data_IF_346498307160
#
_entry.id   IF_346498307160
#
_cell.length_a   1.000
_cell.length_b   1.000
_cell.length_c   1.000
_cell.angle_alpha   90.00
_cell.angle_beta   90.00
_cell.angle_gamma   90.00
#
_symmetry.space_group_name_H-M   'P 1'
#
loop_
_entity.id
_entity.type
_entity.pdbx_description
1 polymer ?
#
# COMPACT_ATOMS: atom_id res chain seq x y z
N UNK A 1 7.62 15.81 18.06
CA UNK A 1 6.95 14.48 18.27
C UNK A 1 7.76 13.50 18.98
N UNK A 2 7.45 13.80 20.27
CA UNK A 2 7.64 12.60 21.74
C UNK A 2 7.20 11.11 21.06
N UNK A 3 7.86 10.17 20.76
CA UNK A 3 7.28 9.17 20.68
C UNK A 3 7.21 8.50 22.03
N UNK A 4 5.87 7.18 21.95
CA UNK A 4 4.83 7.08 22.95
C UNK A 4 5.64 5.80 23.66
N UNK A 5 6.77 5.43 22.73
CA UNK A 5 8.09 4.26 23.06
C UNK A 5 9.02 4.81 23.83
N UNK A 6 9.52 6.36 24.01
CA UNK A 6 10.33 7.17 24.78
C UNK A 6 9.74 7.70 26.32
N UNK A 7 8.35 7.12 26.11
CA UNK A 7 7.49 7.80 27.47
C UNK A 7 7.52 6.02 28.23
N UNK A 8 7.12 5.12 27.18
CA UNK A 8 6.99 4.27 28.44
C UNK A 8 8.57 3.68 28.72
N UNK A 9 10.17 3.78 28.10
CA UNK A 9 10.99 3.55 28.79
C UNK A 9 11.80 4.49 29.85
N UNK A 10 10.77 5.73 30.08
CA UNK A 10 11.17 6.35 31.28
C UNK A 10 10.44 6.33 32.60
N UNK A 11 8.99 5.72 32.07
CA UNK A 11 8.43 5.24 33.28
C UNK A 11 8.99 3.90 33.91
N UNK A 12 9.70 3.19 33.44
CA UNK A 12 10.62 1.82 33.79
C UNK A 12 12.17 2.27 34.67
N UNK A 13 12.28 3.58 34.41
CA UNK A 13 13.67 4.15 35.22
C UNK A 13 13.04 5.30 36.44
N UNK A 14 12.62 5.57 36.72
CA UNK A 14 11.72 6.16 37.88
C UNK A 14 11.13 4.91 38.73
N UNK A 15 11.88 4.26 39.85
CA UNK A 15 11.88 3.85 40.46
C UNK A 15 10.57 4.20 41.78
N UNK A 16 9.39 4.98 41.87
CA UNK A 16 8.86 5.72 42.22
C UNK A 16 7.81 4.67 42.94
N UNK A 17 7.14 4.21 43.49
CA UNK A 17 5.86 3.75 44.57
C UNK A 17 4.35 4.00 43.68
N UNK A 18 4.60 4.23 42.65
CA UNK A 18 3.28 4.24 41.56
C UNK A 18 3.06 2.65 41.56
N UNK A 19 1.91 2.66 41.92
CA UNK A 19 1.01 1.65 41.89
C UNK A 19 0.86 0.85 40.04
N UNK A 20 1.95 -0.19 39.93
CA UNK A 20 1.47 -0.79 38.32
C UNK A 20 0.52 -0.84 38.16
N UNK A 21 0.10 0.20 37.00
CA UNK A 21 -1.24 -0.20 36.74
C UNK A 21 -1.44 -1.84 35.67
N UNK A 22 -2.52 -1.89 35.91
CA UNK A 22 -2.62 -3.45 35.24
C UNK A 22 -2.77 -3.45 34.25
N UNK A 23 -1.79 -4.45 33.10
CA UNK A 23 -1.95 -4.53 31.83
C UNK A 23 -3.48 -4.09 31.29
N UNK A 24 -4.78 -4.04 31.67
CA UNK A 24 -5.56 -3.55 31.14
C UNK A 24 -5.98 -2.21 31.41
N UNK A 25 -5.84 -1.81 32.23
CA UNK A 25 -5.34 -0.18 31.99
C UNK A 25 -4.58 0.54 31.82
N UNK A 26 -3.56 0.29 31.47
CA UNK A 26 -2.58 0.69 30.42
C UNK A 26 -3.07 0.76 28.79
N UNK A 27 -3.38 -0.30 28.57
CA UNK A 27 -4.13 -0.90 27.67
C UNK A 27 -5.37 0.07 27.17
N UNK A 28 -6.43 0.15 28.01
CA UNK A 28 -7.66 1.68 28.25
C UNK A 28 -6.96 2.59 28.13
N UNK A 29 -5.63 2.58 28.58
CA UNK A 29 -5.17 4.34 28.53
C UNK A 29 -4.72 4.78 26.90
N UNK A 30 -3.80 3.66 26.57
CA UNK A 30 -3.43 3.73 24.74
C UNK A 30 -4.63 3.81 23.99
N UNK A 31 -5.76 3.11 24.46
CA UNK A 31 -6.64 3.45 23.47
C UNK A 31 -7.56 4.74 23.46
N UNK A 32 -7.46 5.75 24.37
CA UNK A 32 -8.15 6.62 25.20
C UNK A 32 -7.10 7.69 24.37
N UNK A 33 -6.00 7.55 24.44
CA UNK A 33 -4.87 8.39 23.90
C UNK A 33 -4.74 8.50 22.34
N UNK A 34 -5.10 7.32 21.88
CA UNK A 34 -4.89 7.10 20.28
C UNK A 34 -5.99 7.92 19.71
N UNK A 35 -7.06 7.55 20.63
CA UNK A 35 -8.75 8.69 19.58
C UNK A 35 -8.14 10.14 19.97
N UNK A 36 -7.97 10.16 21.30
CA UNK A 36 -7.53 11.88 21.26
C UNK A 36 -6.78 12.79 20.01
N UNK A 37 -5.70 11.53 20.18
CA UNK A 37 -4.66 12.37 19.11
C UNK A 37 -5.03 12.44 17.67
N UNK A 38 -6.57 11.59 17.33
CA UNK A 38 -6.95 11.60 16.32
C UNK A 38 -7.56 12.59 16.19
N UNK A 39 -8.55 13.02 16.96
CA UNK A 39 -9.28 14.19 17.33
C UNK A 39 -8.54 15.16 17.32
N UNK A 40 -7.56 15.33 18.14
CA UNK A 40 -6.68 16.80 17.94
C UNK A 40 -6.09 17.05 16.73
N UNK A 41 -6.05 15.97 16.18
CA UNK A 41 -5.28 15.64 14.24
C UNK A 41 -6.30 16.50 13.60
N UNK A 42 -8.00 16.24 13.77
CA UNK A 42 -8.50 16.52 13.06
C UNK A 42 -9.25 17.86 13.47
N UNK A 43 -8.98 18.13 14.60
CA UNK A 43 -9.37 20.09 15.19
C UNK A 43 -8.46 20.70 14.43
N UNK A 44 -7.06 20.29 14.16
CA UNK A 44 -5.85 20.67 14.12
C UNK A 44 -5.57 21.24 12.54
N UNK A 45 -6.69 21.36 11.56
CA UNK A 45 -7.05 21.47 10.11
C UNK A 45 -6.51 19.88 10.04
N UNK A 46 -6.23 18.77 10.40
CA UNK A 46 -5.56 17.04 9.13
C UNK A 46 -4.47 18.18 8.55
N UNK A 47 -3.63 18.74 8.90
CA UNK A 47 -2.19 18.73 8.36
C UNK A 47 -1.06 17.70 8.50
N UNK A 48 -0.13 17.69 8.08
CA UNK A 48 1.04 16.47 8.07
C UNK A 48 0.48 14.76 7.75
N UNK A 49 0.94 14.01 8.12
CA UNK A 49 0.86 12.64 8.00
C UNK A 49 0.18 12.37 9.53
N UNK A 50 -0.48 10.96 9.12
CA UNK A 50 -1.57 10.60 10.08
C UNK A 50 -0.53 8.90 10.11
N UNK A 51 -0.08 9.02 11.49
CA UNK A 51 0.57 7.29 10.89
C UNK A 51 0.18 6.97 12.13
N UNK A 52 -0.93 5.61 11.96
CA UNK A 52 -1.45 4.78 12.76
C UNK A 52 -0.82 3.23 12.84
N UNK A 53 0.27 3.11 13.09
CA UNK A 53 1.14 1.86 12.98
C UNK A 53 0.28 0.71 13.60
N UNK A 54 -0.18 -0.21 14.03
CA UNK A 54 -0.97 -0.95 14.59
C UNK A 54 -2.05 -0.59 15.78
N UNK A 55 -2.52 0.59 14.79
CA UNK A 55 -3.68 0.86 15.47
C UNK A 55 -5.16 -0.25 15.30
N UNK A 56 -5.74 -0.34 16.57
CA UNK A 56 -6.48 -1.02 17.22
C UNK A 56 -7.87 -1.20 17.12
N UNK A 57 -8.24 -0.06 16.15
CA UNK A 57 -9.71 -0.07 16.26
C UNK A 57 -9.61 -1.26 14.88
N UNK A 58 -11.13 -0.99 14.12
CA UNK A 58 -11.12 -1.55 12.78
C UNK A 58 -11.56 -0.82 12.16
N UNK A 59 -12.12 0.55 12.77
CA UNK A 59 -11.93 1.78 11.52
C UNK A 59 -12.15 3.17 12.62
N UNK A 60 -11.73 3.68 11.44
CA UNK A 60 -11.03 5.49 11.56
C UNK A 60 -12.37 6.10 11.92
N UNK A 61 -12.19 7.23 12.73
CA UNK A 61 -13.38 8.61 12.95
C UNK A 61 -13.85 8.61 11.38
N UNK A 62 -15.07 8.39 11.31
CA UNK A 62 -15.80 9.02 10.17
C UNK A 62 -15.97 10.61 10.19
N UNK A 63 -15.79 11.60 11.38
CA UNK A 63 -15.24 12.46 10.67
C UNK A 63 -13.60 12.98 10.31
N UNK A 64 -12.66 11.98 10.09
CA UNK A 64 -11.52 12.16 9.10
C UNK A 64 -11.75 12.25 7.71
N UNK A 65 -12.05 13.32 7.37
CA UNK A 65 -12.51 13.42 5.93
C UNK A 65 -11.28 13.84 4.98
N UNK A 66 -10.35 14.37 6.10
CA UNK A 66 -8.95 14.84 5.16
C UNK A 66 -7.38 14.43 5.88
N UNK A 67 -6.41 14.28 5.14
CA UNK A 67 -5.20 14.00 5.99
C UNK A 67 -3.71 14.80 4.54
N UNK A 68 -3.45 15.69 5.37
CA UNK A 68 -2.89 16.70 4.59
C UNK A 68 -1.28 16.13 4.07
N UNK A 69 -1.20 14.94 4.62
CA UNK A 69 0.26 14.09 4.25
C UNK A 69 0.36 12.73 3.92
N UNK A 70 1.03 11.97 4.40
CA UNK A 70 0.50 10.54 4.18
C UNK A 70 -0.10 9.72 5.48
N UNK A 71 -0.83 8.90 5.18
CA UNK A 71 -2.41 8.25 5.96
C UNK A 71 -1.94 6.54 6.04
N UNK A 72 -0.91 6.23 7.27
CA UNK A 72 -0.13 4.97 7.45
C UNK A 72 -1.22 4.18 8.21
N UNK A 73 -1.34 2.86 8.30
CA UNK A 73 -2.43 2.26 9.06
C UNK A 73 -1.48 0.98 8.55
N UNK A 74 -0.12 0.81 8.73
CA UNK A 74 0.61 -0.80 8.11
C UNK A 74 0.53 -1.54 10.19
N UNK A 75 0.10 -3.24 9.94
CA UNK A 75 -0.66 -3.53 10.81
C UNK A 75 -1.39 -3.41 11.22
N UNK A 76 -2.45 -2.63 11.18
CA UNK A 76 -3.50 -2.22 11.68
C UNK A 76 -4.88 -3.35 11.78
N UNK A 77 -5.99 -3.12 12.71
CA UNK A 77 -6.82 -3.90 12.96
C UNK A 77 -7.90 -3.11 11.90
N UNK A 78 -8.05 -2.00 10.92
CA UNK A 78 -8.63 -1.44 9.86
C UNK A 78 -9.26 -2.39 8.66
N UNK A 79 -10.66 -2.48 8.83
CA UNK A 79 -11.27 -2.97 7.90
C UNK A 79 -11.68 -2.48 7.00
N UNK A 80 -12.16 -1.03 7.54
CA UNK A 80 -12.69 -0.18 6.70
C UNK A 80 -11.77 1.36 6.76
N UNK A 81 -12.45 2.19 5.46
CA UNK A 81 -11.63 3.86 5.11
C UNK A 81 -12.99 4.39 5.42
N UNK A 82 -13.05 5.27 6.01
CA UNK A 82 -14.41 6.81 5.75
C UNK A 82 -14.40 6.97 4.42
N UNK A 83 -16.04 7.03 4.02
CA UNK A 83 -16.10 7.68 2.33
C UNK A 83 -15.83 8.77 2.24
N UNK A 84 -15.65 9.56 0.96
CA UNK A 84 -14.88 10.38 0.91
C UNK A 84 -13.30 11.09 0.97
N UNK A 85 -12.75 10.40 1.86
CA UNK A 85 -11.40 10.03 2.74
C UNK A 85 -10.10 10.89 1.49
N UNK A 86 -10.00 12.30 1.72
CA UNK A 86 -8.98 12.93 0.64
C UNK A 86 -7.54 12.38 1.76
N UNK A 87 -6.64 12.12 1.12
CA UNK A 87 -5.00 11.78 1.37
C UNK A 87 -4.25 12.45 0.32
N UNK A 88 -3.67 13.62 1.18
CA UNK A 88 -2.75 14.24 -0.34
C UNK A 88 -1.59 13.82 -0.42
N UNK A 89 -0.85 13.03 0.12
CA UNK A 89 -0.10 11.96 -0.61
C UNK A 89 -0.74 10.35 -0.39
N UNK A 90 0.35 9.72 0.24
CA UNK A 90 0.19 8.05 0.16
C UNK A 90 -0.88 7.22 0.77
N UNK A 91 -1.45 6.46 0.66
CA UNK A 91 -2.21 5.89 1.70
C UNK A 91 -1.40 4.43 1.98
N UNK A 92 -0.87 3.92 3.03
CA UNK A 92 -0.20 2.29 3.22
C UNK A 92 -0.74 2.12 4.27
N UNK A 93 -1.40 0.59 3.71
CA UNK A 93 -2.66 -0.42 4.43
C UNK A 93 -1.94 -1.43 4.74
N UNK A 94 -0.52 -1.90 4.48
CA UNK A 94 0.44 -2.91 4.16
C UNK A 94 0.14 -3.46 5.86
N UNK A 95 -0.35 -5.16 5.66
CA UNK A 95 -0.93 -5.90 6.50
C UNK A 95 -1.87 -5.84 7.24
N UNK A 96 -2.44 -4.76 6.99
CA UNK A 96 -3.77 -4.56 7.49
C UNK A 96 -5.03 -5.61 7.01
N UNK A 97 -6.34 -5.84 7.52
CA UNK A 97 -7.37 -6.84 7.37
C UNK A 97 -8.48 -6.37 6.26
N UNK A 98 -8.11 -4.90 5.79
CA UNK A 98 -8.89 -4.32 4.92
C UNK A 98 -9.15 -5.10 3.60
N UNK A 99 -10.39 -5.12 3.28
CA UNK A 99 -10.70 -5.82 2.01
C UNK A 99 -11.14 -5.16 0.95
N UNK A 100 -11.30 -3.50 1.04
CA UNK A 100 -11.47 -2.45 0.45
C UNK A 100 -11.15 -1.63 0.11
N UNK A 101 -11.05 -0.67 -0.79
CA UNK A 101 -10.77 0.75 -0.83
C UNK A 101 -11.98 1.84 -1.56
N UNK A 102 -12.25 2.40 -0.53
CA UNK A 102 -14.06 3.16 -1.17
C UNK A 102 -13.31 3.98 -2.35
N UNK A 103 -14.82 3.84 -3.71
CA UNK A 103 -14.55 4.59 -4.90
C UNK A 103 -14.26 6.24 -4.83
N UNK A 104 -15.28 6.43 -3.31
CA UNK A 104 -14.94 8.06 -3.46
C UNK A 104 -13.49 8.33 -2.92
N UNK A 105 -12.68 7.29 -2.02
CA UNK A 105 -11.20 8.26 -1.77
C UNK A 105 -10.27 8.83 -2.94
N UNK A 106 -9.79 9.81 -2.02
CA UNK A 106 -8.99 10.49 -3.29
C UNK A 106 -7.00 10.78 -3.01
N UNK A 107 -6.34 9.60 -3.50
CA UNK A 107 -5.05 9.47 -2.90
C UNK A 107 -3.62 10.13 -3.58
N UNK A 108 -3.37 11.46 -3.46
CA UNK A 108 -2.55 12.50 -4.08
C UNK A 108 -1.11 11.84 -4.56
N UNK A 109 -0.24 10.92 -4.01
CA UNK A 109 -0.02 10.30 -4.48
C UNK A 109 0.45 8.94 -4.50
N UNK A 110 0.71 7.78 -3.95
CA UNK A 110 0.98 6.80 -4.04
C UNK A 110 0.51 5.63 -3.20
N UNK A 111 0.32 3.86 -3.40
CA UNK A 111 -0.22 3.50 -3.03
C UNK A 111 0.32 2.03 -2.20
N UNK A 112 0.42 1.82 -0.78
CA UNK A 112 1.02 0.65 -0.26
C UNK A 112 -0.23 -0.44 0.32
N UNK A 113 -0.72 -1.77 -0.45
CA UNK A 113 -1.24 -2.54 0.18
C UNK A 113 -0.57 -3.99 0.54
N UNK A 114 0.07 -4.05 0.59
CA UNK A 114 0.51 -5.36 0.66
C UNK A 114 0.45 -5.92 2.00
N UNK A 115 -0.09 -7.20 1.24
CA UNK A 115 -0.57 -8.42 2.14
C UNK A 115 -1.82 -7.99 2.77
N UNK A 116 -2.29 -6.76 1.88
CA UNK A 116 -3.75 -6.88 2.62
C UNK A 116 -4.93 -8.06 2.08
N UNK A 117 -6.05 -8.17 2.08
CA UNK A 117 -7.34 -8.57 1.83
C UNK A 117 -7.71 -8.20 0.65
N UNK A 118 -7.73 -7.56 0.19
CA UNK A 118 -7.82 -6.39 -1.23
C UNK A 118 -7.78 -6.83 -2.30
N UNK A 119 -9.06 -7.41 -2.95
CA UNK A 119 -9.14 -8.04 -4.41
C UNK A 119 -9.33 -7.27 -5.79
N UNK A 120 -9.47 -5.89 -5.50
CA UNK A 120 -9.89 -4.88 -6.57
C UNK A 120 -8.91 -3.46 -5.74
N UNK A 121 -8.49 -2.88 -7.06
CA UNK A 121 -8.55 -1.27 -6.69
C UNK A 121 -9.41 0.05 -7.18
N UNK A 122 -9.80 1.07 -6.82
CA UNK A 122 -11.17 1.70 -7.24
C UNK A 122 -10.91 2.45 -8.67
N UNK A 123 -11.90 2.36 -9.35
CA UNK A 123 -11.69 3.05 -10.84
C UNK A 123 -11.52 4.44 -10.86
N UNK A 124 -11.62 4.98 -9.89
CA UNK A 124 -11.19 6.39 -9.62
C UNK A 124 -9.96 6.76 -9.78
N UNK A 125 -8.81 5.57 -9.73
CA UNK A 125 -7.26 6.12 -9.58
C UNK A 125 -6.88 5.48 -10.64
N UNK A 126 -6.39 6.72 -11.80
CA UNK A 126 -6.22 6.64 -13.07
C UNK A 126 -4.71 7.12 -13.20
N UNK A 127 -3.65 7.61 -12.01
CA UNK A 127 -2.30 7.34 -11.61
C UNK A 127 -1.70 7.72 -10.38
N UNK A 128 -0.77 7.34 -10.18
CA UNK A 128 0.05 6.81 -8.97
C UNK A 128 1.37 7.52 -9.29
N UNK A 129 2.14 7.78 -7.74
CA UNK A 129 3.38 7.74 -7.66
C UNK A 129 4.00 6.47 -7.36
N UNK A 130 3.68 5.72 -6.47
CA UNK A 130 4.02 4.09 -6.86
C UNK A 130 2.65 3.33 -6.13
N UNK A 131 2.52 2.01 -6.68
CA UNK A 131 2.12 1.19 -6.71
C UNK A 131 2.73 -0.04 -6.00
N UNK A 132 2.43 -0.25 -4.43
CA UNK A 132 3.01 -1.77 -3.48
C UNK A 132 1.40 -2.40 -3.20
N UNK A 133 1.44 -3.72 -3.70
CA UNK A 133 0.81 -4.91 -3.86
C UNK A 133 1.27 -6.53 -3.78
N UNK A 134 2.40 -6.27 -3.29
CA UNK A 134 2.90 -7.61 -3.12
C UNK A 134 1.78 -8.69 -1.93
N UNK A 135 2.02 -9.80 -2.40
CA UNK A 135 1.08 -11.11 -1.82
C UNK A 135 -0.27 -10.61 -1.53
N UNK A 136 -0.62 -9.99 -2.94
CA UNK A 136 -2.08 -9.35 -2.66
C UNK A 136 -3.08 -10.16 -3.61
N UNK A 137 -4.14 -10.00 -3.57
CA UNK A 137 -5.22 -11.11 -4.45
C UNK A 137 -6.16 -10.36 -5.37
N UNK A 138 -5.44 -9.66 -5.66
CA UNK A 138 -5.58 -8.33 -6.87
C UNK A 138 -5.35 -8.96 -8.27
N UNK A 139 -6.46 -9.34 -8.98
CA UNK A 139 -5.81 -10.14 -10.15
C UNK A 139 -5.93 -9.26 -11.57
N UNK A 140 -6.25 -7.51 -11.27
CA UNK A 140 -6.02 -6.95 -12.59
C UNK A 140 -5.99 -5.93 -11.99
N UNK A 141 -5.46 -5.13 -12.41
CA UNK A 141 -5.63 -3.28 -12.27
C UNK A 141 -6.53 -2.31 -12.82
N UNK A 142 -6.72 -1.35 -12.43
CA UNK A 142 -8.21 -0.25 -13.09
C UNK A 142 -8.02 -0.36 -14.93
N UNK A 143 -8.49 -0.53 -15.46
CA UNK A 143 -8.45 -0.09 -17.08
C UNK A 143 -8.40 1.28 -17.72
N UNK A 144 -8.23 2.50 -16.76
CA UNK A 144 -7.92 3.61 -16.68
C UNK A 144 -6.85 3.98 -15.81
N UNK A 145 -6.56 3.19 -15.08
CA UNK A 145 -4.98 3.60 -14.80
C UNK A 145 -3.77 3.64 -16.10
N UNK A 146 -2.98 4.75 -16.17
CA UNK A 146 -2.48 5.32 -17.19
C UNK A 146 -0.97 5.02 -16.95
N UNK A 147 -0.94 5.87 -15.51
CA UNK A 147 0.70 5.89 -15.17
C UNK A 147 0.58 5.62 -13.67
N UNK A 148 2.15 4.95 -13.41
CA UNK A 148 2.88 4.84 -11.98
C UNK A 148 4.53 5.69 -12.14
N UNK A 149 4.45 6.87 -11.83
CA UNK A 149 5.39 7.28 -11.92
C UNK A 149 6.75 7.27 -11.38
N UNK A 150 6.60 6.18 -10.58
CA UNK A 150 7.80 5.44 -9.70
C UNK A 150 7.34 3.74 -10.25
N UNK A 151 7.92 3.11 -9.01
CA UNK A 151 7.78 1.35 -8.98
C UNK A 151 6.46 1.00 -8.84
N UNK A 152 6.08 -0.13 -9.91
CA UNK A 152 4.93 -0.88 -9.61
C UNK A 152 5.57 -2.49 -9.04
N UNK A 153 5.06 -2.42 -7.46
CA UNK A 153 5.13 -3.80 -6.89
C UNK A 153 4.30 -4.86 -6.64
N UNK A 154 4.29 -6.04 -7.25
CA UNK A 154 3.17 -7.26 -7.32
C UNK A 154 3.72 -8.24 -7.17
N UNK A 155 5.15 -8.43 -6.60
CA UNK A 155 5.62 -10.20 -6.51
C UNK A 155 4.56 -10.83 -5.18
N UNK A 156 4.18 -12.11 -5.95
CA UNK A 156 3.60 -12.98 -4.91
C UNK A 156 2.13 -12.29 -5.05
N UNK A 157 1.88 -11.51 -6.24
CA UNK A 157 0.54 -11.37 -6.17
C UNK A 157 -0.44 -12.05 -7.01
N UNK A 158 -1.47 -12.11 -7.03
CA UNK A 158 -2.48 -12.96 -7.84
C UNK A 158 -2.58 -12.25 -9.16
N UNK A 159 -1.85 -11.48 -9.73
CA UNK A 159 -1.79 -10.67 -10.64
C UNK A 159 -1.57 -11.38 -12.10
N UNK A 160 -2.86 -10.95 -13.11
CA UNK A 160 -2.86 -12.03 -14.17
C UNK A 160 -2.89 -10.73 -15.10
N UNK A 161 -3.12 -9.48 -15.10
CA UNK A 161 -3.07 -8.61 -16.00
C UNK A 161 -2.88 -7.07 -16.29
N UNK A 162 -2.17 -6.27 -16.83
CA UNK A 162 -1.84 -5.12 -16.47
C UNK A 162 -2.77 -4.40 -17.67
N UNK A 163 -2.89 -2.79 -17.36
CA UNK A 163 -3.93 -2.15 -18.37
C UNK A 163 -3.20 -1.83 -19.43
N UNK A 164 -3.56 -1.99 -20.79
CA UNK A 164 -2.67 -1.51 -22.02
C UNK A 164 -2.23 0.35 -21.54
N UNK A 165 -1.29 0.40 -22.36
CA UNK A 165 -0.91 2.06 -22.58
C UNK A 165 0.09 2.02 -20.91
N UNK A 166 0.08 1.27 -20.24
CA UNK A 166 0.29 1.69 -19.19
C UNK A 166 1.75 2.42 -18.72
N UNK A 167 2.19 3.30 -18.24
CA UNK A 167 3.36 4.09 -18.04
C UNK A 167 3.93 3.43 -16.71
N UNK A 168 5.43 3.35 -16.88
CA UNK A 168 5.43 2.91 -15.35
C UNK A 168 7.39 3.76 -15.15
N UNK A 169 7.07 4.60 -14.38
CA UNK A 169 8.80 4.95 -13.99
C UNK A 169 9.63 4.85 -13.90
N UNK A 170 9.40 4.11 -12.77
CA UNK A 170 10.65 3.45 -12.36
C UNK A 170 10.63 1.61 -12.72
N UNK A 171 10.90 0.53 -11.85
CA UNK A 171 10.86 -0.71 -12.16
C UNK A 171 9.47 -1.36 -11.73
N UNK A 172 9.37 -2.55 -12.72
CA UNK A 172 8.34 -3.60 -12.68
C UNK A 172 8.91 -4.59 -11.97
N UNK A 173 7.72 -4.77 -10.86
CA UNK A 173 8.30 -6.60 -9.78
C UNK A 173 7.43 -7.11 -10.13
N UNK A 174 7.22 -8.34 -10.74
CA UNK A 174 6.60 -9.32 -11.16
C UNK A 174 6.63 -10.95 -10.65
N UNK A 175 7.75 -10.72 -9.73
CA UNK A 175 8.01 -12.37 -9.49
C UNK A 175 6.77 -13.00 -8.98
N UNK A 176 6.67 -13.65 -8.73
CA UNK A 176 6.13 -15.04 -8.54
C UNK A 176 4.71 -14.74 -9.11
N UNK A 177 4.08 -14.09 -10.09
CA UNK A 177 2.38 -13.69 -10.38
C UNK A 177 2.58 -14.71 -10.96
N UNK A 178 1.16 -15.05 -11.46
CA UNK A 178 0.18 -15.37 -12.51
C UNK A 178 0.17 -14.94 -13.93
N UNK A 179 0.99 -13.73 -14.19
CA UNK A 179 0.49 -13.13 -15.31
C UNK A 179 1.39 -13.84 -16.68
N UNK A 180 0.38 -14.20 -17.76
CA UNK A 180 0.59 -14.70 -18.98
C UNK A 180 1.67 -13.90 -20.02
N UNK A 181 1.04 -12.44 -20.20
CA UNK A 181 1.51 -11.70 -21.18
C UNK A 181 1.62 -10.20 -20.41
N UNK A 182 2.50 -9.40 -20.99
CA UNK A 182 2.67 -8.16 -20.79
C UNK A 182 1.16 -7.82 -21.73
N UNK A 183 1.36 -6.47 -21.12
CA UNK A 183 -0.15 -5.63 -22.28
C UNK A 183 0.84 -5.17 -23.32
N UNK A 184 -0.14 -4.61 -24.44
CA UNK A 184 0.68 -3.46 -25.63
C UNK A 184 0.85 -2.47 -25.21
N UNK A 185 1.73 -1.79 -25.72
CA UNK A 185 3.01 -0.48 -25.54
C UNK A 185 2.92 -0.11 -24.57
N UNK A 186 3.14 -1.31 -22.98
CA UNK A 186 3.58 -1.12 -21.68
C UNK A 186 5.04 -0.26 -21.87
N UNK A 187 5.23 0.51 -21.14
CA UNK A 187 6.63 1.46 -20.68
C UNK A 187 7.20 1.59 -19.62
N UNK A 188 8.42 1.14 -19.70
CA UNK A 188 8.84 0.92 -18.34
C UNK A 188 9.86 1.50 -17.97
N UNK A 189 10.75 2.69 -17.53
CA UNK A 189 11.90 3.37 -17.17
C UNK A 189 12.96 2.44 -16.90
N UNK A 190 12.71 1.81 -15.91
CA UNK A 190 13.63 0.78 -15.40
C UNK A 190 13.63 -0.80 -15.33
N UNK A 191 13.88 -1.42 -14.55
CA UNK A 191 13.66 -2.44 -14.88
C UNK A 191 12.40 -3.86 -14.78
N UNK A 192 12.43 -4.78 -15.92
CA UNK A 192 11.04 -5.50 -15.34
C UNK A 192 11.73 -6.94 -15.19
N UNK A 193 11.43 -7.35 -13.67
CA UNK A 193 11.54 -8.40 -13.29
C UNK A 193 10.62 -9.28 -12.70
N UNK A 194 10.60 -9.99 -13.30
CA UNK A 194 9.18 -10.95 -14.11
C UNK A 194 9.72 -12.46 -13.96
N UNK A 195 10.95 -13.17 -12.71
CA UNK A 195 11.03 -14.20 -12.90
C UNK A 195 9.91 -14.90 -12.16
N UNK A 196 9.78 -16.38 -12.76
CA UNK A 196 8.68 -17.75 -12.05
C UNK A 196 7.53 -16.96 -12.43
N UNK A 197 7.52 -16.17 -13.30
CA UNK A 197 5.94 -15.85 -13.67
C UNK A 197 5.64 -16.97 -15.20
N UNK A 198 4.12 -16.78 -15.70
CA UNK A 198 3.91 -17.70 -16.65
C UNK A 198 4.36 -16.95 -18.11
N UNK A 199 4.88 -16.01 -18.60
CA UNK A 199 4.85 -15.53 -19.47
C UNK A 199 5.55 -16.26 -20.70
N UNK A 200 4.81 -16.25 -21.48
CA UNK A 200 5.19 -17.08 -23.06
C UNK A 200 5.29 -16.23 -23.91
N UNK A 201 5.18 -14.68 -24.17
CA UNK A 201 5.53 -14.03 -25.44
C UNK A 201 5.86 -12.46 -24.50
N UNK A 202 6.25 -11.76 -25.45
CA UNK A 202 6.55 -10.22 -25.11
C UNK A 202 5.55 -9.46 -26.53
N UNK A 203 5.21 -8.40 -25.65
CA UNK A 203 4.17 -7.49 -26.95
C UNK A 203 5.15 -7.05 -27.66
N UNK A 204 5.03 -6.62 -28.96
CA UNK A 204 5.63 -6.35 -30.13
C UNK A 204 5.88 -4.92 -29.98
N UNK A 205 4.99 -4.22 -29.07
CA UNK A 205 5.48 -2.82 -28.78
C UNK A 205 5.96 -2.59 -27.10
N UNK A 206 7.04 -3.18 -26.85
CA UNK A 206 7.19 -3.88 -25.59
C UNK A 206 8.46 -2.19 -25.16
N UNK A 207 8.60 -1.42 -24.51
CA UNK A 207 9.07 -0.33 -24.31
C UNK A 207 9.69 -0.42 -22.77
N UNK A 208 10.99 -0.64 -22.58
CA UNK A 208 12.17 -1.12 -21.51
C UNK A 208 13.25 -0.17 -21.62
N UNK A 209 13.69 0.29 -20.51
CA UNK A 209 15.38 1.19 -20.63
C UNK A 209 15.87 -0.01 -19.98
N UNK A 210 15.33 -0.79 -18.67
CA UNK A 210 16.31 -1.12 -17.79
C UNK A 210 16.49 -2.42 -18.46
N UNK A 211 16.50 -3.66 -17.19
CA UNK A 211 16.89 -5.18 -17.79
C UNK A 211 15.52 -6.18 -17.31
N UNK A 212 15.47 -6.33 -17.93
CA UNK A 212 14.28 -8.05 -18.59
C UNK A 212 14.95 -8.76 -18.05
N UNK A 213 14.37 -9.16 -16.64
CA UNK A 213 14.82 -10.61 -16.16
C UNK A 213 13.30 -11.65 -16.05
N UNK A 214 13.82 -12.79 -16.80
CA UNK A 214 12.60 -13.75 -17.22
C UNK A 214 12.96 -15.14 -16.85
N UNK A 215 13.72 -15.20 -15.55
CA UNK A 215 14.39 -16.60 -15.52
C UNK A 215 13.76 -17.50 -15.08
N UNK A 216 13.01 -19.25 -15.50
CA UNK A 216 12.11 -19.64 -15.18
C UNK A 216 10.74 -19.33 -15.58
N UNK A 217 10.45 -18.39 -16.75
CA UNK A 217 9.32 -18.07 -17.33
C UNK A 217 8.92 -19.11 -18.37
N UNK A 218 7.82 -19.51 -19.07
CA UNK A 218 8.07 -20.42 -20.27
C UNK A 218 8.70 -20.15 -21.73
N UNK A 219 8.46 -18.20 -21.45
CA UNK A 219 9.65 -17.94 -22.73
C UNK A 219 10.83 -17.75 -22.58
N UNK A 220 11.78 -17.37 -21.46
CA UNK A 220 13.11 -18.05 -21.03
C UNK A 220 13.60 -19.65 -21.72
N UNK A 221 12.53 -20.45 -21.18
CA UNK A 221 13.09 -22.27 -21.86
C UNK A 221 12.89 -22.06 -23.74
N UNK A 222 12.30 -21.05 -23.97
CA UNK A 222 12.59 -20.89 -25.49
C UNK A 222 13.94 -20.72 -26.14
N UNK A 223 14.62 -19.77 -25.52
CA UNK A 223 15.75 -19.35 -25.94
C UNK A 223 17.09 -20.22 -25.43
N UNK A 224 16.78 -21.14 -24.05
CA UNK A 224 17.94 -21.67 -23.46
C UNK A 224 17.89 -23.18 -24.20
N UNK A 225 17.35 -23.56 -25.54
CA UNK A 225 17.80 -24.65 -26.16
C UNK A 225 19.18 -24.66 -26.83
#
# INVERSE_FOLDING_TARGET
MIKLKDILLESDKLNILIPRRSKEERYKKYLITIQKEIQDYIKNGSQGHLMLRNFPFSELPSNLTHVGGHLGLVNSKVTKLPENLKIDKSLILDGSPITEIPESISIGHGLGIDKTLITKLPNNITNLGYLSMNQTKVTELPSNLKAIFGDLTASDASLIKLPDDLYIGGELYLHRTPIQRLPDNLTVEGDIKANWTQLSELPKNLSVKGNLELQDTPLSKKYTR
#
